data_IF_974246076596
#
_entry.id   IF_974246076596
#
_cell.length_a   1.000
_cell.length_b   1.000
_cell.length_c   1.000
_cell.angle_alpha   90.00
_cell.angle_beta   90.00
_cell.angle_gamma   90.00
#
_symmetry.space_group_name_H-M   'P 1'
#
loop_
_entity.id
_entity.type
_entity.pdbx_description
1 polymer ?
#
# COMPACT_ATOMS: atom_id res chain seq x y z
N UNK A 1 37.00 -4.78 11.89
CA UNK A 1 35.25 -4.46 12.58
C UNK A 1 34.95 -3.35 11.94
N UNK A 2 34.52 -3.75 11.07
CA UNK A 2 33.59 -2.27 10.46
C UNK A 2 32.24 -2.13 10.74
N UNK A 3 31.89 -1.74 11.93
CA UNK A 3 30.85 -0.90 11.93
C UNK A 3 30.08 -0.10 10.40
N UNK A 4 29.37 -0.44 9.69
CA UNK A 4 28.28 -0.33 8.33
C UNK A 4 26.96 0.70 9.36
N UNK A 5 27.11 1.29 10.22
CA UNK A 5 26.21 2.36 10.50
C UNK A 5 25.38 3.31 9.10
N UNK A 6 24.95 2.44 8.43
CA UNK A 6 24.98 2.46 6.74
C UNK A 6 23.34 3.88 7.30
N UNK A 7 22.91 4.34 8.02
CA UNK A 7 21.28 4.81 7.90
C UNK A 7 21.23 5.04 6.57
N UNK A 8 20.02 4.82 6.53
CA UNK A 8 19.39 5.24 4.91
C UNK A 8 19.03 6.27 5.20
N UNK A 9 18.91 7.34 4.03
CA UNK A 9 18.86 8.91 4.01
C UNK A 9 17.45 9.17 4.05
N UNK A 10 16.10 9.34 4.11
CA UNK A 10 15.28 9.54 3.72
C UNK A 10 15.11 9.85 2.21
N UNK A 11 14.02 9.39 1.81
CA UNK A 11 13.84 9.45 0.45
C UNK A 11 13.33 10.71 0.26
N UNK A 12 12.00 11.29 0.78
CA UNK A 12 11.59 12.53 0.94
C UNK A 12 12.14 13.38 1.96
N UNK A 13 13.50 14.09 2.30
CA UNK A 13 13.59 14.68 3.00
C UNK A 13 12.95 15.83 3.55
N UNK A 14 12.06 16.54 2.57
CA UNK A 14 10.96 17.39 3.06
C UNK A 14 10.00 17.35 3.60
N UNK A 15 9.63 15.93 3.90
CA UNK A 15 8.97 15.60 4.81
C UNK A 15 8.99 14.60 6.04
N UNK A 16 10.35 14.92 6.41
CA UNK A 16 11.02 14.32 7.80
C UNK A 16 10.16 15.15 8.37
N UNK A 17 9.94 16.25 8.49
CA UNK A 17 9.27 16.92 10.05
C UNK A 17 7.41 16.16 10.02
N UNK A 18 6.99 15.90 11.35
CA UNK A 18 5.51 15.70 11.56
C UNK A 18 4.79 16.83 10.84
N UNK A 19 5.24 17.79 10.87
CA UNK A 19 4.27 19.31 10.83
C UNK A 19 4.14 19.54 9.36
N UNK A 20 5.07 18.74 8.21
CA UNK A 20 5.18 18.89 7.43
C UNK A 20 4.05 18.19 6.50
N UNK A 21 4.52 16.72 6.66
CA UNK A 21 3.41 15.42 6.93
C UNK A 21 1.99 15.66 6.63
N UNK A 22 1.59 16.27 7.95
CA UNK A 22 0.57 16.73 8.39
C UNK A 22 -0.10 17.59 7.71
N UNK A 23 0.35 18.79 7.17
CA UNK A 23 0.41 19.81 6.42
C UNK A 23 0.01 19.27 4.85
N UNK A 24 0.49 18.06 4.53
CA UNK A 24 0.23 17.46 3.12
C UNK A 24 -1.03 16.87 3.00
N UNK A 25 -1.97 16.77 4.05
CA UNK A 25 -3.45 16.32 4.10
C UNK A 25 -4.30 17.33 3.77
N UNK A 26 -3.95 18.58 4.37
CA UNK A 26 -5.05 19.81 3.57
C UNK A 26 -6.69 19.78 4.46
N UNK A 27 -6.96 20.36 3.41
CA UNK A 27 -8.24 19.59 3.14
C UNK A 27 -9.11 19.14 1.88
N UNK A 28 -7.82 18.40 1.80
CA UNK A 28 -8.09 17.84 -0.04
C UNK A 28 -8.26 16.08 0.59
N UNK A 29 -7.79 15.40 2.26
CA UNK A 29 -7.66 14.51 2.61
C UNK A 29 -9.34 13.70 2.29
N UNK A 30 -9.67 12.67 1.87
CA UNK A 30 -11.26 12.20 1.87
C UNK A 30 -11.78 12.17 3.17
N UNK A 31 -12.75 13.16 3.62
CA UNK A 31 -13.14 13.00 5.29
C UNK A 31 -14.33 12.21 5.40
N UNK A 32 -14.21 10.70 4.47
CA UNK A 32 -15.04 9.60 4.69
C UNK A 32 -13.81 8.66 5.32
N UNK A 33 -12.73 8.98 5.39
CA UNK A 33 -11.42 8.35 5.43
C UNK A 33 -11.70 7.73 7.31
N UNK A 34 -11.37 7.17 7.87
CA UNK A 34 -11.56 6.80 9.42
C UNK A 34 -10.31 7.08 9.79
N UNK A 35 -9.08 7.08 8.82
CA UNK A 35 -7.58 7.35 9.36
C UNK A 35 -7.36 8.93 9.12
N UNK A 36 -6.83 9.76 10.35
CA UNK A 36 -6.80 10.88 10.40
C UNK A 36 -5.68 11.17 9.88
N UNK A 37 -5.11 12.57 9.38
CA UNK A 37 -4.28 13.20 8.84
C UNK A 37 -2.78 12.85 9.78
N UNK A 38 -3.33 13.22 11.11
CA UNK A 38 -2.71 12.95 12.17
C UNK A 38 -1.45 11.43 12.69
N UNK A 39 -2.72 10.76 12.64
CA UNK A 39 -2.42 9.47 12.87
C UNK A 39 -1.46 8.26 11.23
N UNK A 40 -2.00 9.14 10.15
CA UNK A 40 -1.02 8.55 8.81
C UNK A 40 0.14 9.34 9.35
N UNK A 41 0.38 11.06 9.30
CA UNK A 41 1.51 11.67 9.37
C UNK A 41 2.57 10.97 10.46
N UNK A 42 2.21 10.65 11.67
CA UNK A 42 2.55 9.74 12.75
C UNK A 42 3.51 8.56 12.24
N UNK A 43 2.90 7.84 11.33
CA UNK A 43 2.96 6.12 10.92
C UNK A 43 4.25 6.75 9.67
N UNK A 44 4.98 7.69 9.49
CA UNK A 44 5.68 8.63 8.56
C UNK A 44 5.17 8.55 6.87
N UNK A 45 3.78 8.63 7.16
CA UNK A 45 3.01 9.03 5.66
C UNK A 45 2.66 10.63 5.55
N UNK A 46 2.83 11.00 4.13
CA UNK A 46 2.62 12.32 3.82
C UNK A 46 1.08 11.69 2.60
N UNK A 47 0.84 12.30 2.53
CA UNK A 47 -0.43 12.64 1.05
C UNK A 47 0.13 12.74 0.08
N UNK A 48 -0.42 11.86 -0.54
CA UNK A 48 0.32 12.18 -2.44
C UNK A 48 -0.20 13.23 -3.39
N UNK A 49 -1.62 13.35 -2.51
CA UNK A 49 -2.38 14.55 -3.60
C UNK A 49 -3.51 13.74 -4.38
N UNK A 50 -3.86 12.31 -4.10
CA UNK A 50 -4.84 11.28 -5.19
C UNK A 50 -5.68 10.67 -4.44
N UNK A 51 -6.45 10.74 -4.33
CA UNK A 51 -7.63 9.55 -3.53
C UNK A 51 -7.06 9.33 -1.75
N UNK A 52 -7.13 8.32 -1.67
CA UNK A 52 -6.56 8.13 -0.30
C UNK A 52 -4.85 7.70 -0.36
N UNK A 53 -4.22 8.08 -1.39
CA UNK A 53 -3.00 7.78 -1.55
C UNK A 53 -2.09 8.40 -0.62
N UNK A 54 -1.37 7.55 0.61
CA UNK A 54 -0.35 8.04 1.20
C UNK A 54 1.09 7.70 0.41
N UNK A 55 2.22 8.15 0.94
CA UNK A 55 3.56 7.71 1.03
C UNK A 55 4.15 7.96 2.35
N UNK A 56 5.49 7.17 2.64
CA UNK A 56 6.47 7.03 3.20
C UNK A 56 7.46 8.33 3.08
N UNK A 57 7.53 8.87 4.14
CA UNK A 57 9.09 10.13 3.70
C UNK A 57 9.79 9.25 3.58
N UNK A 58 10.23 8.12 4.49
CA UNK A 58 11.25 7.68 4.53
C UNK A 58 12.15 6.52 3.53
N UNK A 59 10.93 5.35 3.28
CA UNK A 59 11.40 3.98 2.44
C UNK A 59 10.55 4.51 1.06
N UNK A 60 9.53 5.22 0.84
CA UNK A 60 8.95 5.91 -0.02
C UNK A 60 7.65 4.72 -0.37
N UNK A 61 7.00 3.74 0.07
CA UNK A 61 6.71 3.18 0.18
C UNK A 61 5.18 3.42 0.36
N UNK A 62 4.78 3.12 -0.84
CA UNK A 62 3.03 3.48 -1.01
C UNK A 62 1.55 2.91 -0.38
N UNK A 63 0.71 3.43 -0.16
CA UNK A 63 -0.12 2.89 0.70
C UNK A 63 -1.73 3.63 0.13
N UNK A 64 -2.56 3.01 -0.13
CA UNK A 64 -3.86 3.82 -0.34
C UNK A 64 -4.91 2.19 -0.09
N UNK A 65 -6.38 2.83 -0.45
CA UNK A 65 -7.54 1.75 -0.51
C UNK A 65 -7.61 1.77 1.15
N UNK A 66 -7.37 2.72 2.23
CA UNK A 66 -7.61 2.65 3.61
C UNK A 66 -8.92 1.70 3.82
N UNK A 67 -9.01 1.26 4.47
CA UNK A 67 -10.28 0.36 5.13
C UNK A 67 -10.35 0.94 7.00
N UNK A 68 -11.69 0.68 7.01
CA UNK A 68 -11.96 1.63 8.18
C UNK A 68 -11.47 1.01 9.79
N UNK A 69 -10.53 -0.44 9.60
CA UNK A 69 -9.75 -0.80 10.66
C UNK A 69 -8.58 -0.82 10.28
N UNK A 70 -8.31 -0.48 9.41
CA UNK A 70 -6.71 -0.20 9.18
C UNK A 70 -5.47 0.44 9.80
N UNK A 71 -4.82 0.25 10.52
CA UNK A 71 -3.87 1.22 11.82
C UNK A 71 -2.55 1.48 10.48
N UNK A 72 -2.18 2.43 10.73
CA UNK A 72 -1.38 2.66 9.40
C UNK A 72 0.63 2.70 10.13
N UNK A 73 0.43 2.17 11.37
CA UNK A 73 1.60 1.46 11.44
C UNK A 73 1.80 0.08 11.30
N UNK A 74 0.69 -0.72 11.41
CA UNK A 74 0.64 -1.81 11.36
C UNK A 74 0.81 -2.35 9.58
N UNK A 75 -0.18 -1.49 8.99
CA UNK A 75 0.12 -1.51 7.36
C UNK A 75 1.16 -0.91 6.95
N UNK A 76 2.26 -0.12 7.22
CA UNK A 76 3.75 0.37 7.22
C UNK A 76 4.32 -0.93 7.50
N UNK A 77 4.24 -1.65 8.57
CA UNK A 77 5.03 -2.79 8.92
C UNK A 77 4.64 -4.12 8.07
N UNK A 78 3.50 -3.90 7.63
CA UNK A 78 2.95 -5.74 6.96
C UNK A 78 3.60 -5.44 5.59
N UNK A 79 3.67 -3.96 4.86
CA UNK A 79 3.96 -3.81 3.67
C UNK A 79 5.83 -3.11 2.97
N UNK A 80 6.15 -2.84 4.38
CA UNK A 80 7.75 -2.51 4.30
C UNK A 80 8.52 -2.29 5.57
N UNK A 81 8.42 -3.84 6.27
CA UNK A 81 8.94 -4.12 7.34
C UNK A 81 10.43 -3.94 7.76
N UNK A 82 11.48 -3.47 6.46
CA UNK A 82 12.54 -3.15 6.38
C UNK A 82 12.89 -1.40 6.15
N UNK A 83 11.38 -0.73 6.39
CA UNK A 83 11.07 0.70 6.86
C UNK A 83 12.24 1.03 8.06
N UNK A 84 13.69 1.91 7.67
CA UNK A 84 14.11 2.38 8.68
C UNK A 84 13.43 3.23 9.80
N UNK A 85 12.90 4.38 9.06
CA UNK A 85 11.75 4.83 10.33
C UNK A 85 11.08 3.82 10.79
N UNK A 86 10.24 2.82 10.83
CA UNK A 86 9.52 2.20 11.33
C UNK A 86 10.33 1.59 12.23
N UNK A 87 11.48 0.57 12.15
CA UNK A 87 12.81 0.03 13.10
C UNK A 87 12.96 0.92 14.31
N UNK A 88 13.42 2.35 14.10
CA UNK A 88 13.57 3.24 14.48
C UNK A 88 12.49 3.61 15.62
N UNK A 89 11.21 4.15 15.11
CA UNK A 89 9.88 4.11 16.22
C UNK A 89 9.54 3.40 16.80
N UNK A 90 9.74 1.93 16.01
CA UNK A 90 8.62 0.61 16.91
C UNK A 90 9.50 -0.23 17.31
N UNK A 91 10.39 -0.59 16.59
CA UNK A 91 11.59 -1.44 16.69
C UNK A 91 10.99 -3.05 15.67
N UNK A 92 12.61 -3.94 15.58
CA UNK A 92 11.71 -5.04 14.65
C UNK A 92 11.23 -6.08 15.51
N UNK A 93 11.47 -6.13 17.16
CA UNK A 93 10.55 -7.12 17.38
C UNK A 93 9.20 -6.36 17.53
N UNK A 94 8.27 -5.47 17.46
CA UNK A 94 7.09 -5.13 17.15
C UNK A 94 6.69 -5.13 15.73
N UNK A 95 7.76 -4.87 15.09
CA UNK A 95 7.13 -5.13 13.17
C UNK A 95 7.23 -6.46 13.00
N UNK A 96 7.73 -7.14 13.51
CA UNK A 96 7.33 -9.19 13.33
C UNK A 96 6.16 -9.60 14.31
N UNK A 97 6.17 -8.70 15.02
CA UNK A 97 4.34 -9.54 16.16
C UNK A 97 3.45 -8.24 15.06
N UNK A 98 3.28 -7.47 14.72
CA UNK A 98 2.04 -6.36 14.11
C UNK A 98 2.22 -7.07 12.55
N UNK A 99 3.49 -6.88 11.87
CA UNK A 99 3.66 -6.65 10.31
C UNK A 99 2.89 -7.74 9.87
N UNK A 100 2.54 -9.52 10.54
CA UNK A 100 2.40 -10.09 10.03
C UNK A 100 0.88 -9.90 9.76
N UNK A 101 -0.01 -10.44 9.32
CA UNK A 101 -1.24 -10.49 8.80
C UNK A 101 -2.03 -11.60 9.82
N UNK A 102 -2.73 -10.65 10.34
CA UNK A 102 -3.77 -11.75 11.37
C UNK A 102 -4.34 -13.00 11.19
N UNK A 103 -3.77 -13.75 10.40
CA UNK A 103 -4.43 -14.94 9.83
C UNK A 103 -4.55 -15.48 11.43
N UNK A 104 -5.52 -16.35 11.82
CA UNK A 104 -5.86 -16.97 12.89
C UNK A 104 -4.83 -18.04 13.14
N UNK A 105 -4.60 -18.67 14.48
CA UNK A 105 -3.48 -19.75 15.20
C UNK A 105 -3.98 -20.57 14.54
N UNK A 106 -4.22 -21.27 13.29
CA UNK A 106 -3.97 -22.92 13.48
C UNK A 106 -3.06 -23.27 12.30
N UNK A 107 -1.76 -24.20 13.13
CA UNK A 107 -0.91 -25.17 12.18
C UNK A 107 -0.48 -24.72 10.90
N UNK A 108 0.47 -24.83 10.69
CA UNK A 108 1.05 -25.39 9.34
C UNK A 108 0.92 -24.64 8.51
N UNK A 109 2.53 -24.18 7.40
CA UNK A 109 2.80 -23.74 6.39
C UNK A 109 2.05 -23.95 5.13
N UNK A 110 0.68 -23.98 5.53
CA UNK A 110 0.12 -24.81 4.07
C UNK A 110 0.24 -23.60 2.95
N UNK A 111 0.95 -23.66 1.81
CA UNK A 111 1.42 -22.99 0.63
C UNK A 111 -0.17 -23.10 -0.32
N UNK A 112 -1.02 -21.62 -0.60
CA UNK A 112 -1.90 -21.62 -1.17
C UNK A 112 -1.53 -22.66 -2.43
N UNK A 113 -3.23 -23.13 -1.73
CA UNK A 113 -3.00 -24.03 -3.12
C UNK A 113 -3.37 -23.64 -4.36
N UNK A 114 -3.15 -24.12 -5.57
CA UNK A 114 -3.90 -23.40 -6.67
C UNK A 114 -5.29 -22.96 -7.65
N UNK A 115 -6.02 -23.71 -6.27
CA UNK A 115 -7.22 -23.00 -6.29
C UNK A 115 -7.58 -21.35 -5.68
N UNK A 116 -6.73 -21.10 -4.53
CA UNK A 116 -6.88 -19.76 -3.95
C UNK A 116 -6.10 -18.55 -4.78
N UNK A 117 -5.04 -18.88 -5.27
CA UNK A 117 -4.13 -18.07 -6.07
C UNK A 117 -4.67 -18.14 -7.65
N UNK A 118 -5.86 -19.22 -8.42
CA UNK A 118 -6.94 -18.82 -9.38
C UNK A 118 -7.89 -17.49 -9.22
N UNK A 119 -8.41 -17.62 -7.74
CA UNK A 119 -9.14 -16.78 -7.53
C UNK A 119 -8.54 -15.16 -6.91
N UNK A 120 -7.54 -14.97 -6.66
CA UNK A 120 -7.01 -13.86 -6.28
C UNK A 120 -7.01 -12.86 -7.90
N UNK A 121 -6.51 -13.64 -8.84
CA UNK A 121 -5.67 -13.62 -10.14
C UNK A 121 -7.20 -13.38 -11.31
N UNK A 122 -8.26 -13.42 -10.95
CA UNK A 122 -9.45 -13.16 -11.74
C UNK A 122 -9.77 -12.19 -11.83
N UNK A 123 -10.12 -12.03 -13.42
CA UNK A 123 -10.60 -10.43 -13.50
C UNK A 123 -11.89 -10.08 -12.78
N UNK A 124 -12.40 -9.12 -11.76
CA UNK A 124 -12.99 -8.57 -11.09
C UNK A 124 -14.08 -7.62 -11.42
N UNK A 125 -14.03 -8.35 -13.10
CA UNK A 125 -15.36 -7.71 -14.04
C UNK A 125 -15.87 -8.58 -14.49
N UNK A 126 -15.35 -9.59 -15.67
CA UNK A 126 -16.02 -10.92 -15.95
C UNK A 126 -16.08 -12.08 -14.72
N UNK A 127 -15.74 -11.86 -13.82
CA UNK A 127 -15.04 -12.96 -13.06
C UNK A 127 -14.64 -14.54 -13.82
N UNK A 128 -14.12 -14.20 -14.92
CA UNK A 128 -13.76 -15.36 -15.77
C UNK A 128 -11.85 -15.58 -16.29
N UNK A 129 -11.73 -14.14 -17.03
CA UNK A 129 -10.63 -13.98 -17.46
C UNK A 129 -9.75 -13.75 -16.47
N UNK A 130 -8.16 -14.03 -16.41
CA UNK A 130 -7.06 -13.94 -15.69
C UNK A 130 -6.87 -12.14 -15.74
N UNK A 131 -6.51 -11.76 -14.50
CA UNK A 131 -6.44 -10.37 -14.43
C UNK A 131 -4.82 -9.84 -14.99
N UNK A 132 -4.71 -9.08 -15.81
CA UNK A 132 -3.10 -9.18 -17.00
C UNK A 132 -3.41 -7.54 -16.96
N UNK A 133 -3.93 -6.17 -16.31
CA UNK A 133 -3.77 -4.87 -16.91
C UNK A 133 -3.73 -4.33 -15.51
N UNK A 134 -2.60 -3.73 -15.44
CA UNK A 134 -2.15 -2.58 -14.65
C UNK A 134 -2.75 -1.02 -14.69
N UNK A 135 -3.72 -0.56 -14.11
CA UNK A 135 -3.89 0.98 -14.17
C UNK A 135 -3.13 1.54 -13.81
N UNK A 136 -2.89 2.79 -14.81
CA UNK A 136 -1.60 4.00 -14.57
C UNK A 136 -2.81 5.19 -14.07
N UNK A 137 -2.47 5.79 -13.19
CA UNK A 137 -1.06 6.13 -12.29
C UNK A 137 -1.25 5.18 -10.80
N UNK A 138 -2.37 4.14 -10.71
CA UNK A 138 -3.13 3.51 -9.32
C UNK A 138 -2.29 2.23 -9.22
N UNK A 139 -1.64 1.63 -10.85
CA UNK A 139 -1.21 0.58 -10.30
C UNK A 139 -1.93 -0.81 -10.14
N UNK A 140 -3.57 -0.48 -9.81
CA UNK A 140 -4.05 -1.31 -9.36
C UNK A 140 -3.86 -2.58 -11.24
N UNK A 141 -4.14 -4.21 -10.59
CA UNK A 141 -4.03 -5.31 -11.61
C UNK A 141 -5.32 -5.67 -11.80
N UNK A 142 -6.15 -5.44 -12.19
CA UNK A 142 -7.54 -6.07 -11.65
C UNK A 142 -8.66 -6.68 -12.92
N UNK A 143 -8.04 -6.50 -14.04
CA UNK A 143 -9.03 -6.64 -15.49
C UNK A 143 -8.16 -7.62 -16.37
N UNK A 144 -8.95 -7.94 -16.76
CA UNK A 144 -8.20 -8.91 -18.60
C UNK A 144 -8.46 -8.25 -19.27
N UNK A 145 -7.57 -8.16 -20.48
CA UNK A 145 -7.43 -7.15 -21.31
C UNK A 145 -8.96 -6.54 -22.18
N UNK A 146 -9.85 -7.53 -22.48
CA UNK A 146 -10.90 -7.28 -22.96
C UNK A 146 -11.95 -6.17 -22.12
N UNK A 147 -12.06 -6.73 -20.60
CA UNK A 147 -12.69 -5.49 -19.62
C UNK A 147 -11.97 -4.53 -19.62
N UNK A 148 -10.52 -4.49 -19.87
CA UNK A 148 -9.67 -3.33 -19.78
C UNK A 148 -10.09 -2.51 -20.47
N UNK A 149 -10.44 -2.56 -21.45
CA UNK A 149 -10.27 -1.22 -22.85
C UNK A 149 -11.52 -1.22 -22.63
N UNK A 150 -13.28 -1.26 -21.85
CA UNK A 150 -14.20 -0.87 -21.46
C UNK A 150 -14.12 0.18 -20.52
N UNK A 151 -12.60 0.25 -19.91
CA UNK A 151 -12.96 0.63 -18.23
C UNK A 151 -11.99 2.59 -18.60
N UNK A 152 -13.10 3.10 -18.06
CA UNK A 152 -12.21 4.61 -17.98
C UNK A 152 -11.80 5.22 -16.41
N UNK A 153 -12.40 4.11 -15.58
CA UNK A 153 -11.99 4.40 -13.76
C UNK A 153 -11.74 3.00 -13.62
N UNK A 154 -10.85 2.78 -12.78
CA UNK A 154 -10.28 1.98 -12.17
C UNK A 154 -11.20 1.51 -11.10
N UNK A 155 -11.36 0.38 -10.91
CA UNK A 155 -12.72 -0.44 -10.26
C UNK A 155 -12.65 -0.70 -8.91
N UNK A 156 -11.04 -0.52 -8.17
CA UNK A 156 -10.81 -0.30 -7.06
C UNK A 156 -10.85 1.06 -6.42
N UNK A 157 -10.30 1.81 -6.92
CA UNK A 157 -10.08 3.51 -6.83
C UNK A 157 -10.89 3.97 -7.15
N UNK A 158 -11.56 4.00 -7.65
CA UNK A 158 -12.55 4.93 -9.16
C UNK A 158 -11.45 6.12 -9.37
N UNK A 159 -9.84 5.81 -9.52
CA UNK A 159 -9.53 6.80 -10.57
C UNK A 159 -9.47 6.53 -12.01
N UNK A 160 -9.12 7.56 -12.28
CA UNK A 160 -8.99 7.86 -14.08
C UNK A 160 -7.78 7.36 -13.92
N UNK A 161 -8.08 6.25 -15.23
CA UNK A 161 -7.15 5.15 -16.26
C UNK A 161 -6.69 6.01 -17.18
N UNK A 162 -5.52 6.38 -16.93
CA UNK A 162 -4.60 7.38 -18.53
C UNK A 162 -3.74 6.06 -18.98
N UNK A 163 -3.59 5.27 -18.66
CA UNK A 163 -2.47 4.15 -19.68
C UNK A 163 -2.76 2.91 -18.75
N UNK A 164 -3.07 1.62 -19.31
CA UNK A 164 -3.32 0.53 -19.18
C UNK A 164 -1.90 -0.20 -19.87
N UNK A 165 -1.37 -1.17 -18.80
CA UNK A 165 0.17 -1.86 -18.89
C UNK A 165 -0.64 -3.12 -19.05
N UNK A 166 0.16 -4.46 -20.10
CA UNK A 166 0.34 -5.82 -19.60
C UNK A 166 1.25 -6.35 -18.55
N UNK A 167 1.07 -6.72 -17.70
CA UNK A 167 1.35 -7.59 -16.76
C UNK A 167 1.34 -8.78 -16.46
N UNK A 168 2.47 -9.56 -16.89
CA UNK A 168 2.78 -10.58 -17.31
C UNK A 168 2.77 -11.40 -15.22
N UNK A 169 1.85 -11.54 -14.66
CA UNK A 169 1.63 -12.49 -13.65
C UNK A 169 2.41 -13.79 -13.61
N UNK A 170 3.87 -13.76 -13.54
CA UNK A 170 4.58 -15.23 -13.31
C UNK A 170 4.02 -15.81 -12.16
#
# INVERSE_FOLDING_TARGET
>A
MSTKNGRALPRFPGMASLSAREASFNHIWPSNRMQTPKELAQAGFFYFGTADHTVCFHCGGGLGCWMPHDNPWEEHARCYPECQFLINERGEQWIQEHGVTKTQPSSEPVLPDAETLRKERVCKVCLDAKCCIAFQPCGHTVCCVPCAEKIETCPICRFTVRSKELVLLV
#
